data_IF_275552240478
#
_entry.id   IF_275552240478
#
_cell.length_a   1.000
_cell.length_b   1.000
_cell.length_c   1.000
_cell.angle_alpha   90.00
_cell.angle_beta   90.00
_cell.angle_gamma   90.00
#
_symmetry.space_group_name_H-M   'P 1'
#
loop_
_entity.id
_entity.type
_entity.pdbx_description
1 polymer ?
#
# COMPACT_ATOMS: atom_id res chain seq x y z
N UNK A 1 -19.39 9.21 4.63
CA UNK A 1 -17.99 10.36 5.03
C UNK A 1 -19.25 11.76 4.92
N UNK A 2 -19.48 12.46 3.88
CA UNK A 2 -20.44 13.71 4.09
C UNK A 2 -21.64 13.71 5.26
N UNK A 3 -22.00 12.53 4.90
CA UNK A 3 -23.67 12.49 5.38
C UNK A 3 -23.10 11.66 6.53
N UNK A 4 -22.14 11.25 6.89
CA UNK A 4 -21.52 10.36 8.34
C UNK A 4 -21.46 11.46 9.02
N UNK A 5 -20.77 12.66 8.77
CA UNK A 5 -19.59 13.10 9.20
C UNK A 5 -20.92 14.66 9.44
N UNK A 6 -22.15 14.52 9.10
CA UNK A 6 -23.55 15.52 9.07
C UNK A 6 -23.02 16.89 8.32
N UNK A 7 -21.83 17.22 7.41
CA UNK A 7 -21.53 18.27 6.60
C UNK A 7 -21.93 18.01 5.24
N UNK A 8 -22.15 19.16 4.55
CA UNK A 8 -21.81 19.36 3.52
C UNK A 8 -20.95 20.34 2.39
N UNK A 9 -20.71 20.04 1.03
CA UNK A 9 -19.23 20.37 0.38
C UNK A 9 -18.91 19.58 -0.09
N UNK A 10 -17.40 19.88 -0.68
CA UNK A 10 -16.57 19.01 -1.95
C UNK A 10 -16.28 17.48 -0.69
N UNK A 11 -16.53 16.54 -1.04
CA UNK A 11 -15.82 15.37 -0.72
C UNK A 11 -14.29 15.55 0.06
N UNK A 12 -13.65 15.84 -0.51
CA UNK A 12 -12.47 16.03 -0.56
C UNK A 12 -11.76 17.22 0.14
N UNK A 13 -12.27 18.10 0.09
CA UNK A 13 -12.17 19.54 0.60
C UNK A 13 -12.20 19.52 2.33
N UNK A 14 -10.54 19.84 2.76
CA UNK A 14 -10.05 19.68 4.02
C UNK A 14 -9.56 18.55 4.60
N UNK A 15 -9.49 17.30 4.05
CA UNK A 15 -9.70 16.10 4.68
C UNK A 15 -8.14 15.32 3.83
N UNK A 16 -7.46 16.01 2.77
CA UNK A 16 -6.26 15.77 2.82
C UNK A 16 -4.78 16.71 3.74
N UNK A 17 -3.64 16.20 3.73
CA UNK A 17 -2.80 16.80 4.40
C UNK A 17 -1.84 16.04 3.23
N UNK A 18 -0.73 17.23 2.88
CA UNK A 18 0.42 16.84 2.13
C UNK A 18 1.32 17.31 3.13
N UNK A 19 2.10 16.14 3.71
CA UNK A 19 3.47 16.59 4.52
C UNK A 19 4.74 15.61 3.87
N UNK A 20 5.65 16.75 4.16
CA UNK A 20 6.92 16.08 3.31
C UNK A 20 7.90 15.36 4.11
N UNK A 21 8.32 14.32 3.73
CA UNK A 21 9.34 13.36 4.30
C UNK A 21 10.74 13.49 3.93
N UNK A 22 10.96 14.20 4.71
CA UNK A 22 12.48 14.66 4.94
C UNK A 22 13.99 14.39 4.70
N UNK A 23 14.00 13.25 5.37
CA UNK A 23 15.00 11.78 5.49
C UNK A 23 14.62 10.23 5.84
N UNK A 24 15.19 9.24 6.17
CA UNK A 24 15.09 8.13 6.29
C UNK A 24 14.29 7.68 7.34
N UNK A 25 14.34 8.73 8.23
CA UNK A 25 13.81 8.24 9.29
C UNK A 25 12.51 8.48 9.18
N UNK A 26 12.35 9.57 9.04
CA UNK A 26 10.81 9.81 8.90
C UNK A 26 9.89 9.06 7.68
N UNK A 27 10.75 8.73 6.62
CA UNK A 27 10.54 7.40 5.48
C UNK A 27 10.25 6.06 6.36
N UNK A 28 10.98 5.58 7.12
CA UNK A 28 10.50 4.30 7.56
C UNK A 28 9.48 4.35 9.01
N UNK A 29 9.36 5.52 9.38
CA UNK A 29 8.28 5.63 10.49
C UNK A 29 7.37 6.22 9.35
N UNK A 30 7.31 6.41 8.51
CA UNK A 30 5.48 6.62 7.89
C UNK A 30 5.23 5.64 7.39
N UNK A 31 6.07 4.78 6.70
CA UNK A 31 5.50 3.14 6.26
C UNK A 31 5.10 2.14 6.81
N UNK A 32 5.75 2.49 8.32
CA UNK A 32 5.23 1.37 9.10
C UNK A 32 3.94 2.13 9.99
N UNK A 33 3.88 3.28 9.68
CA UNK A 33 2.54 3.83 10.62
C UNK A 33 1.69 3.62 9.69
N UNK A 34 2.10 3.49 7.90
CA UNK A 34 0.77 3.28 7.24
C UNK A 34 0.73 1.90 7.25
N UNK A 35 1.85 1.04 7.20
CA UNK A 35 1.21 -0.39 6.95
C UNK A 35 0.46 -1.27 8.46
N UNK A 36 0.94 -0.71 9.45
CA UNK A 36 -0.13 -0.82 10.88
C UNK A 36 -1.03 0.27 11.04
N UNK A 37 -1.57 0.68 10.27
CA UNK A 37 -3.05 1.76 10.17
C UNK A 37 -4.13 0.64 10.19
N UNK A 38 -4.75 -0.29 9.18
CA UNK A 38 -5.35 -1.46 9.39
C UNK A 38 -5.53 -1.88 11.33
N UNK A 39 -4.60 -2.48 11.54
CA UNK A 39 -4.16 -2.88 13.05
C UNK A 39 -4.60 -1.51 14.06
N UNK A 40 -3.76 -0.80 13.60
CA UNK A 40 -4.36 0.33 14.52
C UNK A 40 -5.95 0.79 14.74
N UNK A 41 -6.29 0.36 14.14
CA UNK A 41 -7.99 1.23 13.10
C UNK A 41 -8.62 -0.37 13.55
N UNK A 42 -8.01 -1.50 14.52
CA UNK A 42 -9.01 -2.97 14.58
C UNK A 42 -9.45 -3.62 13.18
N UNK A 43 -9.44 -3.07 12.61
CA UNK A 43 -9.49 -3.58 10.94
C UNK A 43 -8.98 -4.78 10.47
N UNK A 44 -7.46 -5.01 11.14
CA UNK A 44 -7.10 -6.41 11.02
C UNK A 44 -5.90 -6.50 12.22
N UNK A 45 -5.82 -7.97 12.46
CA UNK A 45 -5.36 -8.21 13.66
C UNK A 45 -3.45 -8.34 14.29
N UNK A 46 -2.80 -8.21 12.45
CA UNK A 46 -1.46 -8.37 12.10
C UNK A 46 -1.31 -7.61 10.88
N UNK A 47 -0.12 -7.12 10.33
CA UNK A 47 0.36 -7.07 9.41
C UNK A 47 0.06 -8.37 7.84
N UNK A 48 -0.17 -9.36 8.09
CA UNK A 48 -0.19 -10.31 7.47
C UNK A 48 -1.62 -10.52 7.41
N UNK A 49 -2.74 -9.94 7.86
CA UNK A 49 -4.18 -9.77 7.76
C UNK A 49 -4.57 -8.46 6.73
N UNK A 50 -3.69 -7.75 6.94
CA UNK A 50 -3.79 -6.39 6.41
C UNK A 50 -4.01 -5.84 5.07
N UNK A 51 -5.38 -6.56 4.24
CA UNK A 51 -5.40 -6.87 2.86
C UNK A 51 -4.70 -5.72 2.00
N UNK A 52 -4.98 -3.94 2.57
CA UNK A 52 -4.89 -2.92 1.94
C UNK A 52 -3.56 -2.05 1.99
N UNK A 53 -2.58 -2.69 2.00
CA UNK A 53 -1.20 -2.30 2.67
C UNK A 53 -0.25 -2.84 1.93
N UNK A 54 1.12 -1.85 1.91
CA UNK A 54 2.14 -2.85 1.07
C UNK A 54 2.45 -3.83 1.68
N UNK A 55 2.66 -3.69 3.05
CA UNK A 55 3.59 -5.07 3.87
C UNK A 55 2.56 -5.92 3.64
N UNK A 56 1.29 -5.91 3.52
CA UNK A 56 0.57 -7.44 3.10
C UNK A 56 0.92 -7.87 1.59
N UNK A 57 1.28 -7.39 0.82
CA UNK A 57 1.62 -7.54 -0.88
C UNK A 57 3.19 -8.07 -0.55
N UNK A 58 3.78 -7.37 0.37
CA UNK A 58 5.19 -7.74 0.06
C UNK A 58 5.38 -9.27 0.85
N UNK A 59 4.24 -9.78 2.09
CA UNK A 59 4.36 -10.69 2.84
C UNK A 59 4.13 -12.11 1.85
N UNK A 60 3.25 -11.84 1.14
CA UNK A 60 2.59 -12.24 0.05
C UNK A 60 3.43 -13.10 -1.07
N UNK A 61 4.24 -11.98 -1.54
CA UNK A 61 5.49 -12.11 -2.42
C UNK A 61 6.80 -13.13 -1.53
N UNK A 62 6.82 -12.65 -0.28
CA UNK A 62 7.73 -13.73 -0.10
C UNK A 62 7.29 -15.43 0.51
N UNK A 63 5.84 -15.69 0.46
CA UNK A 63 5.16 -16.76 0.35
C UNK A 63 5.15 -17.27 -1.11
N UNK A 64 5.66 -16.62 -2.40
CA UNK A 64 5.58 -16.71 -3.67
C UNK A 64 4.83 -16.74 -4.25
N UNK A 65 3.57 -16.10 -3.85
CA UNK A 65 1.89 -15.42 -3.93
C UNK A 65 1.95 -14.80 -5.29
N UNK A 66 1.00 -14.94 -6.07
CA UNK A 66 1.27 -14.58 -7.60
C UNK A 66 0.21 -13.44 -7.73
N UNK A 67 0.00 -12.49 -8.25
CA UNK A 67 -1.92 -11.55 -8.65
C UNK A 67 -1.84 -11.39 -10.22
N UNK A 68 -2.65 -10.81 -10.62
CA UNK A 68 -2.61 -10.18 -11.83
C UNK A 68 -2.23 -8.79 -11.79
N UNK A 69 -1.71 -8.92 -12.77
CA UNK A 69 -0.76 -7.73 -13.11
C UNK A 69 -2.22 -5.99 -13.34
N UNK A 70 -1.62 -5.21 -12.48
CA UNK A 70 -2.80 -4.44 -12.00
C UNK A 70 -3.03 -3.21 -13.23
N UNK A 71 -2.01 -3.79 -14.29
CA UNK A 71 -2.06 -2.87 -15.52
C UNK A 71 -3.07 -3.82 -16.27
N UNK A 72 -3.64 -4.91 -16.14
CA UNK A 72 -4.27 -5.72 -17.02
C UNK A 72 -5.68 -5.57 -16.16
N UNK A 73 -5.80 -5.53 -14.67
CA UNK A 73 -7.12 -5.31 -13.95
C UNK A 73 -7.65 -3.95 -14.49
N UNK A 74 -6.72 -2.65 -14.42
CA UNK A 74 -7.24 -1.59 -14.78
C UNK A 74 -7.80 -1.40 -16.46
N UNK A 75 -7.66 -2.03 -16.84
CA UNK A 75 -8.77 -2.16 -18.24
C UNK A 75 -10.08 -2.05 -18.16
N UNK A 76 -10.57 -0.97 -17.69
CA UNK A 76 -11.83 -0.19 -17.72
C UNK A 76 -12.62 -0.16 -18.63
N UNK A 77 -13.81 -0.69 -18.73
CA UNK A 77 -14.90 -0.65 -19.23
C UNK A 77 -15.08 -0.44 -20.85
N UNK A 78 -14.51 -0.54 -21.39
CA UNK A 78 -14.94 -0.34 -23.29
C UNK A 78 -14.56 -1.85 -23.89
N UNK A 79 -14.40 -3.04 -23.24
CA UNK A 79 -14.19 -4.18 -24.76
C UNK A 79 -16.06 -4.54 -24.97
N UNK A 80 -15.98 -4.36 -26.49
CA UNK A 80 -17.21 -4.23 -27.06
C UNK A 80 -17.44 -5.97 -26.68
N UNK A 81 -19.30 -6.05 -26.46
CA UNK A 81 -19.44 -7.69 -26.49
C UNK A 81 -18.93 -8.02 -27.80
N UNK A 82 -18.59 -9.50 -27.64
CA UNK A 82 -18.32 -9.82 -28.67
C UNK A 82 -19.79 -10.82 -29.44
N UNK A 83 -20.11 -10.43 -30.96
CA UNK A 83 -21.11 -10.23 -31.59
C UNK A 83 -21.86 -12.00 -31.47
N UNK A 84 -21.33 -12.54 -31.02
CA UNK A 84 -21.51 -14.31 -30.48
C UNK A 84 -22.45 -13.67 -29.41
N UNK A 85 -21.78 -12.67 -28.05
CA UNK A 85 -23.20 -12.59 -27.25
C UNK A 85 -24.48 -11.96 -27.39
N UNK A 86 -24.19 -10.92 -28.14
CA UNK A 86 -25.34 -10.43 -28.31
C UNK A 86 -26.45 -10.76 -28.87
N UNK A 87 -25.73 -11.72 -29.87
CA UNK A 87 -27.20 -12.86 -30.51
C UNK A 87 -27.68 -13.70 -29.78
N UNK A 88 -26.82 -14.10 -29.15
CA UNK A 88 -27.34 -14.94 -28.32
C UNK A 88 -28.45 -15.01 -26.80
N UNK A 89 -28.07 -13.50 -26.43
CA UNK A 89 -28.47 -12.53 -25.90
C UNK A 89 -29.92 -12.21 -25.74
N UNK A 90 -30.03 -11.67 -27.42
CA UNK A 90 -31.17 -11.37 -28.40
C UNK A 90 -32.03 -12.52 -28.48
N UNK A 91 -31.55 -13.28 -28.91
CA UNK A 91 -32.54 -15.09 -28.70
C UNK A 91 -32.92 -15.31 -27.56
N UNK A 92 -32.56 -15.10 -26.57
CA UNK A 92 -32.76 -15.71 -25.38
C UNK A 92 -34.04 -14.78 -24.76
N UNK A 93 -33.68 -13.71 -25.28
CA UNK A 93 -35.09 -12.56 -24.69
C UNK A 93 -36.39 -12.92 -25.70
N UNK A 94 -36.25 -13.31 -27.11
CA UNK A 94 -37.47 -13.24 -28.17
C UNK A 94 -37.60 -14.54 -27.58
N UNK A 95 -37.16 -15.66 -27.21
CA UNK A 95 -37.68 -17.11 -26.81
C UNK A 95 -38.45 -16.95 -25.40
N UNK A 96 -37.73 -16.15 -24.53
CA UNK A 96 -38.93 -15.91 -23.21
C UNK A 96 -40.14 -15.05 -23.61
N UNK A 97 -40.24 -13.76 -24.16
CA UNK A 97 -41.29 -13.02 -24.29
C UNK A 97 -41.98 -14.11 -25.25
N UNK A 98 -42.18 -14.75 -25.86
CA UNK A 98 -43.18 -15.92 -26.97
C UNK A 98 -42.91 -17.20 -25.99
N UNK A 99 -42.22 -17.30 -24.79
CA UNK A 99 -43.40 -18.57 -23.44
C UNK A 99 -42.44 -19.67 -24.14
N UNK A 100 -41.34 -19.32 -24.93
CA UNK A 100 -40.64 -21.19 -25.24
C UNK A 100 -39.65 -21.32 -24.64
N UNK A 101 -40.06 -21.82 -23.30
CA UNK A 101 -39.27 -22.44 -22.25
C UNK A 101 -38.31 -22.90 -22.74
N UNK A 102 -38.49 -24.33 -23.64
CA UNK A 102 -37.59 -25.44 -24.05
C UNK A 102 -36.31 -24.81 -24.76
N UNK A 103 -36.59 -23.59 -25.20
CA UNK A 103 -35.59 -23.19 -26.27
C UNK A 103 -34.99 -22.13 -25.72
N UNK A 104 -35.81 -21.50 -24.70
CA UNK A 104 -34.94 -20.09 -23.79
C UNK A 104 -34.14 -21.04 -22.62
N UNK A 105 -34.15 -22.31 -22.10
CA UNK A 105 -33.72 -23.08 -21.24
C UNK A 105 -32.10 -23.45 -22.31
N UNK A 106 -32.27 -23.87 -23.38
CA UNK A 106 -31.25 -24.13 -24.16
C UNK A 106 -30.40 -23.09 -24.79
N UNK A 107 -30.59 -21.86 -24.72
CA UNK A 107 -29.74 -21.03 -25.59
C UNK A 107 -29.10 -20.29 -24.03
N UNK A 108 -30.01 -20.07 -22.91
CA UNK A 108 -29.23 -19.44 -21.69
C UNK A 108 -27.96 -20.89 -21.33
N UNK A 109 -27.91 -21.95 -21.62
CA UNK A 109 -27.26 -22.92 -21.37
C UNK A 109 -25.86 -22.50 -22.71
N UNK A 110 -26.53 -21.86 -23.99
CA UNK A 110 -24.92 -21.78 -24.60
C UNK A 110 -24.86 -20.43 -23.97
N UNK A 111 -25.40 -19.55 -23.98
CA UNK A 111 -25.04 -18.09 -22.91
C UNK A 111 -23.83 -18.45 -22.27
N UNK A 112 -23.99 -19.38 -21.40
CA UNK A 112 -23.13 -19.61 -19.79
C UNK A 112 -22.06 -20.36 -20.36
N UNK A 113 -22.06 -21.32 -21.51
CA UNK A 113 -20.85 -21.83 -21.74
C UNK A 113 -19.84 -20.90 -22.52
N UNK A 114 -20.56 -19.60 -23.52
CA UNK A 114 -19.74 -19.03 -24.18
C UNK A 114 -19.06 -18.15 -23.31
N UNK A 115 -19.73 -17.38 -21.90
CA UNK A 115 -19.22 -16.71 -20.80
C UNK A 115 -17.98 -17.18 -20.35
N UNK A 116 -18.18 -18.82 -20.31
CA UNK A 116 -17.18 -19.65 -19.26
C UNK A 116 -15.76 -19.35 -20.25
N UNK A 117 -16.08 -19.56 -21.56
CA UNK A 117 -15.08 -20.06 -22.03
C UNK A 117 -14.16 -18.75 -22.75
N UNK A 118 -15.26 -17.52 -22.63
CA UNK A 118 -14.75 -15.92 -22.64
C UNK A 118 -13.86 -15.52 -21.32
N UNK A 119 -14.61 -16.16 -19.63
CA UNK A 119 -13.90 -15.85 -18.78
C UNK A 119 -12.45 -16.69 -19.11
N UNK A 120 -12.22 -18.06 -19.42
CA UNK A 120 -11.12 -18.86 -19.35
C UNK A 120 -9.82 -18.50 -20.28
N UNK A 121 -10.47 -17.47 -21.74
CA UNK A 121 -9.57 -16.91 -22.43
C UNK A 121 -8.80 -16.32 -21.81
N UNK A 122 -10.05 -14.51 -20.98
CA UNK A 122 -9.45 -13.78 -20.51
C UNK A 122 -8.14 -13.87 -19.69
N UNK A 123 -8.83 -14.89 -18.50
CA UNK A 123 -8.04 -14.95 -17.56
C UNK A 123 -6.21 -15.78 -18.36
N UNK A 124 -6.40 -16.99 -19.18
CA UNK A 124 -4.82 -17.02 -19.58
C UNK A 124 -4.42 -16.02 -20.31
N UNK A 125 -4.67 -15.18 -21.00
CA UNK A 125 -4.32 -13.75 -21.37
C UNK A 125 -3.50 -12.77 -20.29
N UNK A 126 -4.50 -12.58 -19.18
CA UNK A 126 -3.46 -12.18 -17.78
C UNK A 126 -2.69 -12.10 -17.62
N UNK A 127 -1.16 -11.33 -17.28
CA UNK A 127 -0.13 -11.49 -16.94
C UNK A 127 -0.25 -11.89 -15.55
N UNK A 128 0.32 -12.97 -14.79
CA UNK A 128 0.52 -13.19 -13.35
C UNK A 128 2.14 -12.80 -13.08
N UNK A 129 1.56 -11.91 -12.06
CA UNK A 129 3.20 -11.04 -11.48
C UNK A 129 3.13 -11.44 -10.22
N UNK A 130 4.56 -11.36 -9.22
CA UNK A 130 4.59 -11.40 -7.95
C UNK A 130 3.80 -10.45 -7.20
N UNK A 131 3.37 -10.70 -5.96
CA UNK A 131 2.10 -9.89 -5.15
C UNK A 131 3.01 -8.17 -4.90
N UNK A 132 3.68 -7.76 -5.11
CA UNK A 132 4.73 -7.08 -4.51
C UNK A 132 5.58 -6.59 -5.98
N UNK A 133 4.70 -6.96 -7.07
CA UNK A 133 5.62 -6.75 -8.28
C UNK A 133 5.31 -4.84 -8.95
N UNK A 134 4.13 -4.75 -8.03
CA UNK A 134 3.73 -3.31 -8.22
C UNK A 134 4.24 -1.88 -7.40
N UNK A 135 4.89 -2.98 -6.60
CA UNK A 135 6.02 -1.83 -5.55
C UNK A 135 7.06 -1.77 -5.66
N UNK A 136 7.67 -0.39 -5.25
CA UNK A 136 9.09 -0.03 -5.99
C UNK A 136 9.59 -1.27 -4.52
N UNK A 137 10.88 -1.12 -5.28
CA UNK A 137 11.97 -2.37 -4.46
C UNK A 137 11.65 -1.62 -2.81
N UNK A 138 12.00 -2.51 -1.96
CA UNK A 138 12.02 -2.00 -0.10
C UNK A 138 13.64 -1.48 -0.24
N UNK A 139 14.53 -2.43 -0.23
CA UNK A 139 15.88 -2.18 -0.03
C UNK A 139 16.51 -1.48 -1.14
N UNK A 140 17.01 -0.24 -0.77
CA UNK A 140 18.21 0.93 -1.41
C UNK A 140 19.33 0.15 -1.70
N UNK A 141 19.37 -0.51 -2.91
CA UNK A 141 20.77 -0.98 -3.25
C UNK A 141 21.60 0.41 -4.18
N UNK A 142 22.76 0.68 -3.01
CA UNK A 142 23.06 1.90 -4.35
C UNK A 142 24.93 1.60 -4.23
N UNK A 143 25.26 0.20 -4.10
CA UNK A 143 26.50 -0.42 -4.51
C UNK A 143 27.32 0.40 -6.43
N UNK A 144 26.71 1.43 -6.42
CA UNK A 144 26.90 2.24 -7.69
C UNK A 144 26.56 3.09 -7.82
N UNK A 145 27.32 4.05 -8.85
CA UNK A 145 26.36 5.21 -8.61
C UNK A 145 25.14 5.30 -8.46
N UNK A 146 24.29 6.67 -7.89
CA UNK A 146 23.43 7.34 -7.62
C UNK A 146 22.83 7.49 -8.93
N UNK A 147 21.16 7.09 -9.25
CA UNK A 147 20.82 7.03 -10.45
C UNK A 147 19.52 6.79 -10.56
N UNK A 148 18.60 7.35 -11.56
CA UNK A 148 17.11 6.42 -11.76
C UNK A 148 17.21 5.42 -11.99
N UNK A 149 16.53 4.61 -12.02
CA UNK A 149 16.32 3.31 -12.63
C UNK A 149 14.81 2.91 -12.69
N UNK A 150 14.69 3.66 -13.94
CA UNK A 150 13.18 2.82 -14.03
C UNK A 150 13.07 1.53 -14.85
N UNK A 151 11.98 0.93 -14.25
CA UNK A 151 11.41 -0.15 -14.93
C UNK A 151 11.53 -0.14 -16.14
N UNK A 152 11.66 -1.53 -16.42
CA UNK A 152 11.04 -2.21 -18.07
C UNK A 152 10.16 -2.78 -18.05
N UNK A 153 9.46 -3.40 -16.60
CA UNK A 153 8.69 -4.99 -16.48
C UNK A 153 7.34 -4.33 -16.95
N UNK A 154 7.22 -3.43 -16.96
CA UNK A 154 5.70 -2.33 -17.00
C UNK A 154 4.76 -2.60 -15.84
N UNK A 155 5.16 -2.54 -14.68
CA UNK A 155 4.51 -3.15 -13.85
C UNK A 155 5.00 -2.35 -12.55
N UNK A 156 5.68 -1.35 -12.40
CA UNK A 156 6.18 -0.16 -11.74
C UNK A 156 6.77 1.00 -12.00
N UNK A 157 7.40 2.25 -11.96
CA UNK A 157 7.80 3.22 -12.13
C UNK A 157 9.52 2.61 -12.50
N UNK A 158 9.72 2.59 -11.08
CA UNK A 158 10.69 2.58 -10.63
C UNK A 158 11.54 1.51 -9.86
N UNK A 159 12.69 0.65 -10.34
CA UNK A 159 13.52 -0.38 -9.70
C UNK A 159 14.49 0.13 -8.91
N UNK A 160 14.18 1.27 -8.48
CA UNK A 160 14.99 2.43 -6.76
C UNK A 160 14.72 1.89 -5.63
N UNK A 161 15.13 0.93 -4.69
CA UNK A 161 14.51 1.02 -3.44
C UNK A 161 14.62 2.29 -2.72
N UNK A 162 13.98 2.34 -2.05
CA UNK A 162 13.92 3.62 -0.83
C UNK A 162 13.96 3.52 0.55
N UNK A 163 14.49 2.27 1.08
CA UNK A 163 15.19 2.47 2.42
C UNK A 163 16.32 1.66 2.63
N UNK A 164 17.40 1.89 3.40
CA UNK A 164 19.10 1.58 3.43
C UNK A 164 18.51 0.10 4.33
N UNK A 165 18.09 -0.58 4.18
CA UNK A 165 17.61 -1.99 4.46
C UNK A 165 16.72 -2.75 4.09
N UNK A 166 17.08 -4.40 4.47
CA UNK A 166 16.86 -5.41 4.10
C UNK A 166 15.07 -5.33 3.75
N UNK A 167 14.70 -5.96 3.16
CA UNK A 167 12.92 -6.26 3.30
C UNK A 167 12.60 -6.83 4.35
N UNK A 168 13.70 -8.03 4.48
CA UNK A 168 13.46 -9.08 5.96
C UNK A 168 13.79 -8.45 7.18
N UNK A 169 14.55 -7.47 7.16
CA UNK A 169 14.73 -6.36 8.50
C UNK A 169 13.56 -5.72 8.39
N UNK A 170 13.23 -4.97 7.50
CA UNK A 170 11.84 -4.64 7.49
C UNK A 170 10.63 -5.03 8.26
N UNK A 171 10.02 -6.22 7.62
CA UNK A 171 9.27 -6.95 7.90
C UNK A 171 9.49 -7.61 9.19
N UNK A 172 10.48 -7.67 10.08
CA UNK A 172 11.03 -8.26 11.13
C UNK A 172 10.83 -7.17 11.93
N UNK A 173 11.16 -6.14 11.68
CA UNK A 173 10.91 -4.49 12.62
C UNK A 173 9.47 -3.90 12.43
N UNK A 174 8.76 -4.53 11.25
CA UNK A 174 6.97 -4.17 11.40
C UNK A 174 6.74 -5.27 12.24
N UNK A 175 6.64 -6.57 12.42
CA UNK A 175 6.27 -7.48 12.82
C UNK A 175 6.45 -7.24 14.71
N UNK A 176 7.78 -6.91 14.72
CA UNK A 176 7.98 -6.47 16.05
C UNK A 176 7.43 -5.30 16.66
N UNK A 177 7.52 -4.50 15.93
CA UNK A 177 6.70 -2.80 16.03
C UNK A 177 5.02 -3.51 16.61
N UNK A 178 4.44 -3.96 15.72
CA UNK A 178 3.08 -4.30 15.74
C UNK A 178 2.58 -4.84 17.27
N UNK A 179 3.39 -5.78 17.75
CA UNK A 179 3.63 -6.76 18.71
C UNK A 179 3.50 -5.44 20.00
N UNK A 180 3.99 -4.51 20.19
CA UNK A 180 4.35 -3.86 20.90
C UNK A 180 3.62 -2.95 21.54
N UNK A 181 2.26 -3.21 20.66
CA UNK A 181 0.61 -2.63 21.11
C UNK A 181 0.06 -3.65 21.85
N UNK A 182 1.09 -4.91 22.81
CA UNK A 182 0.42 -5.64 23.09
C UNK A 182 0.59 -5.41 24.89
N UNK A 183 0.32 -5.24 26.11
CA UNK A 183 0.70 -4.67 27.11
C UNK A 183 1.98 -5.69 27.67
N UNK A 184 1.67 -6.91 27.57
CA UNK A 184 2.31 -7.94 27.89
C UNK A 184 3.21 -8.67 27.10
N UNK A 185 3.49 -7.86 25.82
CA UNK A 185 4.65 -8.36 25.04
C UNK A 185 5.77 -6.72 24.13
N UNK A 186 5.77 -6.37 25.62
CA UNK A 186 6.70 -4.61 25.52
C UNK A 186 7.87 -5.40 25.96
N UNK A 187 9.12 -4.98 24.31
CA UNK A 187 10.01 -5.57 24.78
C UNK A 187 11.41 -4.80 24.26
N UNK A 188 12.54 -5.24 24.28
CA UNK A 188 13.68 -4.29 23.46
C UNK A 188 13.83 -4.87 22.18
N UNK A 189 13.85 -3.89 21.35
CA UNK A 189 14.11 -3.66 19.88
C UNK A 189 14.72 -4.87 19.53
N UNK A 190 15.17 -6.16 18.78
CA UNK A 190 15.63 -6.89 18.42
C UNK A 190 17.23 -6.97 18.02
N UNK A 191 18.46 -7.27 18.47
CA UNK A 191 20.11 -6.49 18.63
C UNK A 191 20.41 -6.76 17.66
N UNK A 192 19.87 -7.83 16.16
CA UNK A 192 20.28 -7.42 14.85
C UNK A 192 19.62 -5.94 14.38
N UNK A 193 18.81 -5.73 14.39
CA UNK A 193 17.64 -4.15 14.38
C UNK A 193 17.94 -3.19 14.94
N UNK A 194 18.83 -3.00 16.37
CA UNK A 194 19.26 -2.41 17.08
C UNK A 194 20.12 -1.31 15.92
N UNK A 195 21.10 -1.21 15.17
CA UNK A 195 21.76 -0.76 14.26
C UNK A 195 21.20 0.43 13.36
N UNK A 196 20.20 -0.44 12.57
CA UNK A 196 19.46 0.31 12.25
C UNK A 196 18.86 1.56 12.87
N UNK A 197 18.60 1.49 13.99
CA UNK A 197 17.87 2.47 14.98
C UNK A 197 18.99 4.06 15.10
N UNK A 198 19.88 3.01 15.65
CA UNK A 198 21.08 4.12 15.81
C UNK A 198 22.00 4.75 14.76
N UNK A 199 21.83 4.11 13.54
CA UNK A 199 22.08 5.16 12.02
C UNK A 199 21.16 5.85 11.68
N UNK A 200 19.88 5.89 12.14
CA UNK A 200 18.43 6.87 11.62
C UNK A 200 18.78 7.87 12.83
N UNK A 201 19.49 7.86 14.34
CA UNK A 201 19.69 8.66 15.22
C UNK A 201 18.31 8.66 16.25
N UNK A 202 17.26 7.43 15.58
CA UNK A 202 16.15 7.24 16.73
C UNK A 202 16.83 6.54 18.08
N UNK A 203 16.13 7.00 19.34
CA UNK A 203 16.67 5.79 20.63
C UNK A 203 15.59 4.78 20.54
N UNK A 204 16.23 3.51 20.53
CA UNK A 204 15.50 2.58 20.32
C UNK A 204 14.25 2.10 21.35
N UNK A 205 14.41 2.67 22.54
CA UNK A 205 12.89 2.81 23.28
C UNK A 205 12.06 3.55 22.58
N UNK A 206 12.11 4.73 21.98
CA UNK A 206 11.20 5.59 21.15
C UNK A 206 10.55 5.23 19.95
N UNK A 207 11.30 4.06 19.48
CA UNK A 207 10.93 3.66 18.26
C UNK A 207 9.58 3.43 17.89
N UNK A 208 8.80 2.60 19.15
CA UNK A 208 7.24 2.02 18.86
C UNK A 208 6.58 3.08 19.14
N UNK A 209 7.00 3.84 19.94
CA UNK A 209 6.32 5.06 20.78
C UNK A 209 6.01 6.21 19.11
N UNK A 210 7.03 6.41 18.81
CA UNK A 210 7.07 7.26 17.04
C UNK A 210 6.25 6.75 16.23
N UNK A 211 6.56 5.19 16.00
CA UNK A 211 5.33 4.83 15.01
C UNK A 211 3.80 4.98 15.41
N UNK A 212 3.40 4.39 16.53
CA UNK A 212 2.29 4.08 17.43
C UNK A 212 1.66 5.61 17.70
N UNK A 213 2.66 6.69 17.72
CA UNK A 213 1.55 7.94 17.95
C UNK A 213 2.49 9.10 16.95
N UNK A 214 2.25 8.64 15.45
CA UNK A 214 2.90 9.35 14.52
C UNK A 214 2.23 10.99 14.50
N UNK A 215 0.95 10.64 14.54
CA UNK A 215 -0.23 12.07 14.25
C UNK A 215 0.88 13.14 15.65
N UNK A 216 0.88 12.60 16.83
CA UNK A 216 1.72 13.11 18.47
C UNK A 216 2.87 14.03 17.56
N UNK A 217 3.68 13.35 16.98
CA UNK A 217 4.85 13.79 16.44
C UNK A 217 4.73 14.44 15.31
N UNK A 218 4.22 14.42 14.48
CA UNK A 218 3.90 15.02 12.89
C UNK A 218 3.09 15.55 12.46
N UNK A 219 1.51 15.11 13.38
CA UNK A 219 0.37 15.36 12.96
C UNK A 219 0.15 17.12 12.78
N UNK A 220 0.79 17.70 13.82
CA UNK A 220 1.15 19.36 13.02
C UNK A 220 1.74 19.95 12.05
N UNK A 221 2.97 19.06 12.04
CA UNK A 221 4.21 19.58 11.07
C UNK A 221 3.39 19.15 10.14
N UNK A 222 4.64 20.58 8.88
CA UNK A 222 4.05 20.04 7.76
C UNK A 222 5.52 19.08 6.80
N UNK A 223 6.37 18.72 7.78
CA UNK A 223 7.09 17.76 7.48
C UNK A 223 7.29 16.24 8.83
N UNK A 224 8.16 15.49 8.50
CA UNK A 224 8.15 14.61 9.03
C UNK A 224 9.27 13.93 8.90
N UNK A 225 10.32 13.77 9.64
CA UNK A 225 11.67 13.50 10.08
C UNK A 225 12.28 13.70 11.20
N UNK A 226 13.57 13.61 11.14
CA UNK A 226 14.62 13.73 12.18
C UNK A 226 15.17 15.44 12.67
N UNK A 227 15.34 15.34 13.54
CA UNK A 227 15.57 17.05 14.03
C UNK A 227 16.27 17.74 13.29
N UNK A 228 17.19 17.22 13.24
CA UNK A 228 18.13 17.67 12.04
C UNK A 228 17.26 17.70 10.45
N UNK A 229 16.68 17.29 9.75
CA UNK A 229 16.13 17.03 8.60
C UNK A 229 14.88 18.29 8.95
N UNK A 230 14.29 18.15 9.64
CA UNK A 230 13.62 19.25 9.85
C UNK A 230 13.93 20.95 9.67
N UNK A 231 15.43 20.56 10.89
CA UNK A 231 15.86 22.09 10.71
C UNK A 231 16.38 22.34 9.11
N UNK A 232 17.01 21.48 8.61
CA UNK A 232 17.10 21.72 7.44
C UNK A 232 16.27 22.11 6.59
N UNK A 233 14.79 21.55 6.34
CA UNK A 233 13.97 21.85 5.40
C UNK A 233 13.35 23.45 6.13
N UNK A 234 13.24 23.25 6.86
CA UNK A 234 13.20 25.10 7.67
C UNK A 234 13.97 26.33 7.00
N UNK A 235 15.24 25.39 6.84
CA UNK A 235 15.94 26.27 6.47
C UNK A 235 15.84 26.58 4.23
N UNK A 236 15.57 25.51 4.10
CA UNK A 236 15.16 25.27 2.56
C UNK A 236 14.04 26.12 2.30
N UNK A 237 12.80 25.71 3.06
CA UNK A 237 11.72 26.64 2.81
C UNK A 237 11.72 28.30 3.42
N UNK A 238 12.77 28.81 3.76
CA UNK A 238 12.75 30.31 4.36
C UNK A 238 11.91 30.32 5.79
N UNK A 239 11.97 29.50 6.87
CA UNK A 239 11.28 29.62 7.82
C UNK A 239 12.40 29.55 8.82
N UNK A 240 12.11 29.77 10.13
CA UNK A 240 12.35 30.10 11.38
C UNK A 240 12.76 28.22 11.96
N UNK A 241 11.14 28.13 12.30
CA UNK A 241 11.22 26.70 12.67
C UNK A 241 10.22 25.66 11.81
N UNK A 242 10.22 24.41 11.95
CA UNK A 242 8.85 23.58 11.98
C UNK A 242 8.50 23.31 13.20
N UNK A 243 6.88 23.58 13.31
CA UNK A 243 6.19 22.82 14.23
C UNK A 243 6.39 21.31 14.31
N UNK A 244 6.39 20.98 16.18
CA UNK A 244 6.93 19.80 16.12
C UNK A 244 8.27 18.97 16.05
N UNK A 245 9.32 19.99 16.27
CA UNK A 245 10.44 19.67 15.68
C UNK A 245 11.39 19.45 17.36
N UNK A 246 10.79 20.11 18.31
CA UNK A 246 11.54 20.09 19.93
C UNK A 246 10.13 18.66 20.14
N UNK A 247 8.95 18.55 19.88
CA UNK A 247 8.68 17.08 20.53
C UNK A 247 9.54 15.84 19.35
N UNK A 248 9.71 16.00 18.21
CA UNK A 248 9.95 14.36 17.63
C UNK A 248 11.81 14.54 18.49
N UNK A 249 12.31 15.50 18.93
CA UNK A 249 13.34 15.76 19.29
C UNK A 249 13.65 14.61 20.60
N UNK A 250 12.80 14.31 21.14
CA UNK A 250 12.82 13.49 22.26
C UNK A 250 12.55 11.87 21.85
N UNK A 251 12.30 11.55 20.56
CA UNK A 251 12.81 10.24 20.11
C UNK A 251 14.05 10.00 19.52
N UNK A 252 15.00 10.83 19.57
CA UNK A 252 16.26 10.72 18.86
C UNK A 252 17.30 11.14 19.78
N UNK A 253 18.76 10.55 19.61
CA UNK A 253 19.69 10.47 20.38
C UNK A 253 21.01 11.13 20.21
#
# INVERSE_FOLDING_TARGET
>A
ANKQDECTGRFWEGRFKAQKIVDEAGLLACAMYVDLNPVRAAMADAPESSQFTSAYDRIRATHGERQVAATDEVVLDEEEKPQEQLDLERRLGEAKQAGRDAAAKRLGRQLERLLDMLRQQRAEQLRRVEADAWLAPLELNERGRPSPKASRDGVRASNKGFLSMSLTDYLKLLDWTGRQRQPDKRGTIPSHLAPIMERLGIAPGMWADLVWNFNRYFGRSRAAGSPDGLKAEAQQSHRYFIPGQRQVASCFA
#
